data_IF_109175908129
#
_entry.id   IF_109175908129
#
_cell.length_a   1.000
_cell.length_b   1.000
_cell.length_c   1.000
_cell.angle_alpha   90.00
_cell.angle_beta   90.00
_cell.angle_gamma   90.00
#
_symmetry.space_group_name_H-M   'P 1'
#
loop_
_entity.id
_entity.type
_entity.pdbx_description
1 polymer ?
#
# COMPACT_ATOMS: atom_id res chain seq x y z
N UNK A 1 64.82 -6.61 9.13
CA UNK A 1 64.68 -7.72 7.80
C UNK A 1 63.65 -8.77 8.28
N UNK A 2 62.20 -8.95 8.06
CA UNK A 2 61.04 -9.51 8.51
C UNK A 2 61.28 -10.91 7.83
N UNK A 3 61.83 -12.13 8.08
CA UNK A 3 61.13 -13.49 7.40
C UNK A 3 59.51 -13.14 7.25
N UNK A 4 59.01 -13.12 5.67
CA UNK A 4 57.61 -13.58 5.32
C UNK A 4 57.52 -15.47 5.63
N UNK A 5 56.54 -15.65 6.42
CA UNK A 5 56.31 -16.94 6.79
C UNK A 5 55.24 -17.40 5.50
N UNK A 6 56.38 -18.34 4.65
CA UNK A 6 55.29 -19.13 3.64
C UNK A 6 53.83 -20.01 3.93
N UNK A 7 52.55 -19.42 3.43
CA UNK A 7 51.95 -20.19 3.18
C UNK A 7 51.75 -21.74 3.70
N UNK A 8 52.12 -22.51 4.01
CA UNK A 8 52.16 -24.16 3.93
C UNK A 8 50.60 -24.52 3.73
N UNK A 9 50.43 -25.75 2.27
CA UNK A 9 49.43 -26.19 2.41
C UNK A 9 49.00 -27.30 3.08
N UNK A 10 47.68 -27.05 4.23
CA UNK A 10 47.08 -28.29 4.77
C UNK A 10 46.52 -29.38 4.20
N UNK A 11 46.64 -30.19 4.49
CA UNK A 11 46.76 -31.94 4.11
C UNK A 11 45.83 -32.53 4.84
N UNK A 12 44.29 -32.75 4.73
CA UNK A 12 43.55 -33.63 5.36
C UNK A 12 43.38 -34.82 4.22
N UNK A 13 43.58 -35.83 5.30
CA UNK A 13 43.96 -37.21 4.89
C UNK A 13 42.77 -38.20 5.50
N UNK A 14 41.98 -38.43 4.36
CA UNK A 14 40.68 -38.93 5.43
C UNK A 14 41.29 -40.28 4.27
N UNK A 15 41.18 -41.13 5.26
CA UNK A 15 41.46 -42.72 5.02
C UNK A 15 39.89 -43.19 5.23
N UNK A 16 39.54 -43.54 3.83
CA UNK A 16 37.94 -44.78 3.71
C UNK A 16 38.82 -45.92 3.66
N UNK A 17 37.85 -46.72 4.50
CA UNK A 17 38.41 -48.15 4.28
C UNK A 17 37.77 -49.36 3.50
N UNK A 18 37.62 -48.33 2.21
CA UNK A 18 37.57 -49.40 1.05
C UNK A 18 38.28 -48.67 -0.13
N UNK A 19 39.15 -49.60 -1.00
CA UNK A 19 40.11 -49.57 -2.42
C UNK A 19 39.55 -48.54 -3.46
N UNK A 20 39.65 -47.46 -2.85
CA UNK A 20 39.09 -45.89 -4.23
C UNK A 20 40.53 -45.45 -4.03
N UNK A 21 41.01 -44.99 -4.86
CA UNK A 21 42.71 -43.86 -4.62
C UNK A 21 41.89 -43.02 -4.04
N UNK A 22 42.30 -42.63 -3.11
CA UNK A 22 42.35 -41.16 -2.30
C UNK A 22 42.24 -40.14 -3.30
N UNK A 23 41.24 -39.34 -2.66
CA UNK A 23 41.08 -38.07 -3.72
C UNK A 23 41.38 -36.96 -3.09
N UNK A 24 42.82 -36.20 -3.07
CA UNK A 24 43.03 -35.87 -2.71
C UNK A 24 42.91 -34.16 -3.51
N UNK A 25 41.64 -33.51 -2.52
CA UNK A 25 41.04 -32.36 -2.20
C UNK A 25 42.34 -31.44 -1.59
N UNK A 26 43.05 -31.18 -2.69
CA UNK A 26 43.85 -29.73 -2.76
C UNK A 26 43.16 -28.15 -2.40
N UNK A 27 42.20 -28.09 -1.19
CA UNK A 27 41.84 -26.29 -1.31
C UNK A 27 43.21 -25.71 -1.51
N UNK A 28 43.08 -24.81 -2.49
CA UNK A 28 43.84 -24.02 -2.21
C UNK A 28 43.95 -22.64 -1.69
N UNK A 29 44.76 -22.48 -1.19
CA UNK A 29 44.92 -21.04 0.14
C UNK A 29 43.79 -20.30 -0.32
N UNK A 30 43.60 -19.55 -1.50
CA UNK A 30 43.17 -18.69 -1.99
C UNK A 30 41.55 -18.49 -2.01
N UNK A 31 41.11 -19.91 -1.95
CA UNK A 31 39.66 -20.20 -1.99
C UNK A 31 39.06 -19.82 -1.23
N UNK A 32 39.72 -19.93 0.24
CA UNK A 32 39.14 -19.70 1.58
C UNK A 32 38.87 -17.41 1.40
N UNK A 33 39.85 -16.92 1.22
CA UNK A 33 39.17 -15.75 1.30
C UNK A 33 38.29 -15.44 0.17
N UNK A 34 38.69 -15.80 -0.48
CA UNK A 34 37.64 -15.36 -1.69
C UNK A 34 36.41 -15.90 -1.14
N UNK A 35 35.58 -17.05 -0.84
CA UNK A 35 34.35 -17.30 -0.37
C UNK A 35 34.03 -16.55 0.61
N UNK A 36 35.18 -15.99 1.28
CA UNK A 36 34.56 -14.92 2.65
C UNK A 36 34.24 -13.65 1.55
N UNK A 37 35.11 -13.19 0.91
CA UNK A 37 34.54 -11.52 0.03
C UNK A 37 33.29 -12.16 -0.70
N UNK A 38 32.72 -13.17 -1.10
CA UNK A 38 31.84 -13.52 -2.34
C UNK A 38 30.78 -13.48 -0.79
N UNK A 39 30.81 -14.17 0.17
CA UNK A 39 29.86 -14.21 0.96
C UNK A 39 29.38 -12.43 1.78
N UNK A 40 30.53 -12.27 1.96
CA UNK A 40 30.83 -10.97 2.15
C UNK A 40 29.66 -9.82 0.87
N UNK A 41 29.85 -9.75 -0.05
CA UNK A 41 29.34 -9.11 -0.64
C UNK A 41 27.61 -9.39 -1.12
N UNK A 42 27.33 -10.96 -0.76
CA UNK A 42 26.18 -11.30 -1.02
C UNK A 42 25.16 -11.15 0.23
N UNK A 43 25.70 -10.59 1.32
CA UNK A 43 25.22 -10.21 2.74
C UNK A 43 25.10 -8.62 2.09
N UNK A 44 25.96 -8.12 1.76
CA UNK A 44 25.79 -6.40 1.53
C UNK A 44 24.74 -6.05 0.26
N UNK A 45 24.84 -7.21 -0.68
CA UNK A 45 23.69 -7.47 -1.73
C UNK A 45 22.06 -7.59 -1.12
N UNK A 46 22.02 -8.35 -0.03
CA UNK A 46 20.98 -8.88 0.37
C UNK A 46 20.40 -8.03 0.98
N UNK A 47 21.04 -7.46 2.25
CA UNK A 47 20.96 -5.97 2.86
C UNK A 47 20.73 -4.66 2.07
N UNK A 48 21.48 -4.46 0.83
CA UNK A 48 21.10 -3.20 -0.09
C UNK A 48 19.14 -3.50 -0.35
N UNK A 49 19.26 -5.38 -0.99
CA UNK A 49 17.82 -5.14 -1.52
C UNK A 49 16.68 -5.05 -0.55
N UNK A 50 16.75 -5.58 0.53
CA UNK A 50 16.25 -5.61 1.28
C UNK A 50 15.77 -4.54 2.06
N UNK A 51 16.59 -3.33 2.51
CA UNK A 51 16.37 -2.10 2.56
C UNK A 51 15.62 -1.36 1.46
N UNK A 52 15.67 -1.33 0.41
CA UNK A 52 15.26 -0.80 -0.93
C UNK A 52 14.16 -1.34 -1.35
N UNK A 53 13.61 -2.91 -0.92
CA UNK A 53 12.30 -3.66 -1.05
C UNK A 53 11.43 -2.58 0.34
N UNK A 54 12.02 -2.57 1.44
CA UNK A 54 11.04 -1.88 2.78
C UNK A 54 10.68 -0.79 2.37
N UNK A 55 11.38 0.21 1.76
CA UNK A 55 11.02 1.51 1.47
C UNK A 55 10.39 1.48 0.26
N UNK A 56 10.13 0.82 -1.09
CA UNK A 56 9.17 1.20 -1.53
C UNK A 56 7.61 -0.14 -1.63
N UNK A 57 7.98 -0.69 -0.43
CA UNK A 57 6.67 -1.07 0.22
C UNK A 57 5.55 -0.24 1.39
N UNK A 58 6.36 0.59 1.92
CA UNK A 58 6.13 1.98 2.14
C UNK A 58 5.38 2.46 1.40
N UNK A 59 6.16 3.12 0.64
CA UNK A 59 5.46 4.30 -0.52
C UNK A 59 4.41 3.77 -1.09
N UNK A 60 4.48 2.25 -1.16
CA UNK A 60 3.23 1.54 -1.98
C UNK A 60 1.89 1.75 -0.87
N UNK A 61 2.03 1.24 0.88
CA UNK A 61 1.51 1.26 1.41
C UNK A 61 0.39 2.81 1.90
N UNK A 62 1.70 3.89 1.72
CA UNK A 62 0.92 5.28 1.83
C UNK A 62 0.29 5.59 0.92
N UNK A 63 0.62 5.36 -0.57
CA UNK A 63 -0.62 5.37 -1.39
C UNK A 63 -1.25 4.94 -2.02
N UNK A 64 -1.77 3.34 -1.48
CA UNK A 64 -2.77 2.58 -0.84
C UNK A 64 -3.74 3.36 0.01
N UNK A 65 -3.07 3.76 1.24
CA UNK A 65 -3.70 4.14 1.97
C UNK A 65 -4.48 5.78 1.75
N UNK A 66 -4.26 5.91 0.83
CA UNK A 66 -4.53 7.88 -0.16
C UNK A 66 -5.40 7.64 -0.63
N UNK A 67 -5.50 6.31 -1.56
CA UNK A 67 -6.43 6.00 -2.03
C UNK A 67 -7.81 5.63 -2.24
N UNK A 68 -7.42 4.67 -0.76
CA UNK A 68 -8.83 4.65 0.22
C UNK A 68 -9.51 5.63 1.21
N UNK A 69 -8.70 6.61 1.43
CA UNK A 69 -9.48 7.88 2.25
C UNK A 69 -9.59 8.84 0.85
N UNK A 70 -9.20 9.18 -0.34
CA UNK A 70 -10.25 9.51 -1.11
C UNK A 70 -11.20 8.88 -2.00
N UNK A 71 -11.52 7.40 -2.10
CA UNK A 71 -12.27 6.94 -2.20
C UNK A 71 -13.68 6.83 -1.70
N UNK A 72 -13.02 6.97 0.10
CA UNK A 72 -13.92 7.25 1.16
C UNK A 72 -14.47 8.62 1.02
N UNK A 73 -14.07 9.38 1.25
CA UNK A 73 -14.45 10.98 0.68
C UNK A 73 -15.01 11.08 -0.24
N UNK A 74 -14.82 10.69 -1.82
CA UNK A 74 -15.95 10.57 -2.67
C UNK A 74 -17.33 10.26 -2.33
N UNK A 75 -17.25 8.62 -1.58
CA UNK A 75 -18.45 8.25 -1.55
C UNK A 75 -18.96 9.56 -0.39
N UNK A 76 -18.54 9.78 0.55
CA UNK A 76 -19.50 10.94 1.35
C UNK A 76 -20.01 11.90 0.74
N UNK A 77 -18.95 12.61 -0.25
CA UNK A 77 -19.25 13.70 -1.19
C UNK A 77 -21.05 13.13 -1.84
N UNK A 78 -20.45 11.94 -2.54
CA UNK A 78 -21.90 11.76 -3.54
C UNK A 78 -23.04 11.37 -2.13
N UNK A 79 -23.01 10.95 -1.18
CA UNK A 79 -24.04 10.77 0.09
C UNK A 79 -24.36 12.15 0.53
N UNK A 80 -23.33 12.86 0.27
CA UNK A 80 -24.33 14.41 0.40
C UNK A 80 -24.88 15.19 -0.86
N UNK A 81 -24.04 14.78 -1.84
CA UNK A 81 -25.12 15.50 -2.97
C UNK A 81 -26.62 14.80 -3.13
N UNK A 82 -26.59 13.52 -2.76
CA UNK A 82 -28.11 12.65 -2.90
C UNK A 82 -28.66 12.87 -1.90
N UNK A 83 -28.28 13.69 -0.40
CA UNK A 83 -29.35 14.04 0.58
C UNK A 83 -29.75 15.34 0.26
N UNK A 84 -28.98 16.13 -0.33
CA UNK A 84 -29.21 17.71 -0.85
C UNK A 84 -30.04 17.53 -1.90
N UNK A 85 -29.93 17.09 -2.65
CA UNK A 85 -31.08 16.47 -4.05
C UNK A 85 -31.97 16.37 -3.46
N UNK A 86 -31.83 15.45 -2.74
CA UNK A 86 -33.80 14.90 -1.62
C UNK A 86 -34.42 16.02 -0.86
N UNK A 87 -33.38 17.05 0.03
CA UNK A 87 -33.49 17.82 0.48
C UNK A 87 -34.48 19.20 -0.71
N UNK A 88 -34.03 19.21 -1.30
CA UNK A 88 -34.40 20.39 -2.72
C UNK A 88 -35.70 19.85 -3.09
N UNK A 89 -35.96 18.73 -3.13
CA UNK A 89 -36.95 18.09 -4.13
C UNK A 89 -38.16 18.37 -2.89
N UNK A 90 -37.74 18.13 -1.46
CA UNK A 90 -38.83 18.35 -0.74
C UNK A 90 -39.51 19.43 -0.55
N UNK A 91 -38.23 20.39 -0.45
CA UNK A 91 -38.89 21.84 -0.06
C UNK A 91 -39.76 22.53 -1.50
N UNK A 92 -39.28 22.15 -3.14
CA UNK A 92 -40.31 22.26 -3.82
C UNK A 92 -41.69 22.04 -3.52
N UNK A 93 -41.47 20.50 -2.95
CA UNK A 93 -43.08 19.90 -2.81
C UNK A 93 -43.69 20.78 -1.64
N UNK A 94 -43.20 20.86 -0.52
CA UNK A 94 -43.53 22.35 0.40
C UNK A 94 -44.33 23.54 -0.43
N UNK A 95 -43.29 24.03 -1.03
CA UNK A 95 -43.49 24.94 -1.28
C UNK A 95 -44.67 25.31 -2.14
N UNK A 96 -45.02 24.16 -3.53
CA UNK A 96 -45.82 23.50 -4.38
C UNK A 96 -47.08 23.86 -3.59
N UNK A 97 -46.90 23.00 -2.45
CA UNK A 97 -48.43 22.88 -1.40
C UNK A 97 -49.21 24.28 -0.44
N UNK A 98 -47.78 24.52 -0.88
CA UNK A 98 -48.66 26.40 0.04
C UNK A 98 -48.76 26.97 -0.92
N UNK A 99 -48.26 27.18 -2.27
CA UNK A 99 -48.97 27.93 -3.28
C UNK A 99 -50.38 27.48 -3.66
N UNK A 100 -51.14 25.82 -3.73
CA UNK A 100 -51.97 25.44 -3.55
C UNK A 100 -53.27 25.91 -2.42
N UNK A 101 -52.43 26.13 -1.18
CA UNK A 101 -52.99 26.37 -0.29
C UNK A 101 -53.85 27.96 0.00
N UNK A 102 -52.26 29.24 -0.79
CA UNK A 102 -52.63 30.43 -1.27
C UNK A 102 -53.96 30.63 -1.98
N UNK A 103 -53.45 30.05 -2.90
CA UNK A 103 -55.00 29.89 -3.98
C UNK A 103 -56.31 29.12 -3.45
N UNK A 104 -56.59 28.36 -2.79
CA UNK A 104 -57.67 28.47 -2.13
C UNK A 104 -58.46 29.14 -1.13
N UNK A 105 -57.25 29.72 -0.22
CA UNK A 105 -57.64 30.63 0.80
C UNK A 105 -57.83 32.16 -0.05
N UNK A 106 -57.22 32.44 -1.09
CA UNK A 106 -57.90 33.41 -1.86
C UNK A 106 -59.21 33.26 -2.42
N UNK A 107 -59.43 32.06 -2.75
CA UNK A 107 -61.04 31.40 -3.51
C UNK A 107 -61.76 31.65 -2.65
N UNK A 108 -62.27 31.38 -1.62
CA UNK A 108 -62.56 31.32 -0.04
C UNK A 108 -62.97 32.36 0.33
N UNK A 109 -61.69 33.79 0.42
CA UNK A 109 -62.31 34.74 0.60
C UNK A 109 -63.06 35.30 -0.29
N UNK A 110 -62.39 35.21 -1.86
CA UNK A 110 -63.55 35.87 -2.74
C UNK A 110 -64.87 35.67 -2.66
N UNK A 111 -65.42 34.27 -2.46
CA UNK A 111 -66.93 33.81 -2.73
C UNK A 111 -67.31 34.40 -1.18
N UNK A 112 -66.20 34.92 -0.08
CA UNK A 112 -66.92 35.23 1.18
C UNK A 112 -67.33 36.73 0.78
N UNK A 113 -66.41 37.52 0.23
CA UNK A 113 -66.78 39.04 -0.16
C UNK A 113 -68.13 38.92 -1.28
N UNK A 114 -68.14 37.79 -2.12
CA UNK A 114 -69.36 38.10 -3.22
C UNK A 114 -70.71 37.50 -2.55
N UNK A 115 -70.52 36.90 -1.39
CA UNK A 115 -71.84 36.84 -0.57
C UNK A 115 -72.46 37.98 0.64
N UNK A 116 -71.26 38.71 0.46
CA UNK A 116 -71.56 40.08 1.75
C UNK A 116 -72.18 40.80 1.02
N UNK A 117 -72.04 41.37 -0.59
CA UNK A 117 -72.72 42.01 -1.55
C UNK A 117 -73.60 41.88 -2.20
#
# INVERSE_FOLDING_TARGET
MARKKGKRPLTLLIVPHSQRPPISLRISPWVLPATLVIAAALLMGIGFFATRHALLTRELEELRREQQIEQAREREMRKTILSQQQEVKTLQEEVASLDQQMDQLQKETKEQVDRLQ
#
